data_IF_717111322518
#
_entry.id   IF_717111322518
#
_cell.length_a   1.000
_cell.length_b   1.000
_cell.length_c   1.000
_cell.angle_alpha   90.00
_cell.angle_beta   90.00
_cell.angle_gamma   90.00
#
_symmetry.space_group_name_H-M   'P 1'
#
loop_
_entity.id
_entity.type
_entity.pdbx_description
1 polymer ?
#
# COMPACT_ATOMS: atom_id res chain seq x y z
N UNK A 1 5.38 -7.96 -19.99
CA UNK A 1 4.92 -7.92 -20.89
C UNK A 1 3.74 -6.98 -20.70
N UNK A 2 3.57 -5.77 -21.15
CA UNK A 2 2.84 -4.42 -20.58
C UNK A 2 1.66 -4.66 -21.29
N UNK A 3 0.27 -5.59 -21.18
CA UNK A 3 -0.93 -5.51 -21.87
C UNK A 3 -1.93 -4.52 -21.19
N UNK A 4 -1.80 -3.34 -22.25
CA UNK A 4 -2.21 -1.96 -22.23
C UNK A 4 -3.56 -2.55 -23.78
N UNK A 5 -4.16 -3.27 -23.43
CA UNK A 5 -5.28 -3.18 -24.49
C UNK A 5 -6.74 -3.34 -23.59
N UNK A 6 -7.53 -2.64 -24.19
CA UNK A 6 -8.97 -3.11 -23.64
C UNK A 6 -9.03 -4.18 -24.40
N UNK A 7 -8.86 -5.53 -24.30
CA UNK A 7 -9.41 -6.65 -24.68
C UNK A 7 -10.67 -6.79 -23.42
N UNK A 8 -11.53 -6.89 -25.02
CA UNK A 8 -12.69 -7.82 -24.21
C UNK A 8 -12.56 -9.14 -23.86
N UNK A 9 -12.70 -9.46 -22.55
CA UNK A 9 -12.34 -11.00 -22.35
C UNK A 9 -13.10 -12.48 -22.64
N UNK A 10 -12.28 -12.78 -23.65
CA UNK A 10 -13.14 -13.83 -24.19
C UNK A 10 -14.65 -14.65 -23.19
N UNK A 11 -15.68 -14.48 -23.37
CA UNK A 11 -17.40 -14.70 -23.01
C UNK A 11 -17.67 -13.90 -22.01
N UNK A 12 -17.56 -12.91 -22.16
CA UNK A 12 -17.71 -11.63 -20.98
C UNK A 12 -17.12 -12.06 -19.42
N UNK A 13 -16.19 -12.53 -19.68
CA UNK A 13 -15.70 -13.30 -18.01
C UNK A 13 -14.97 -11.59 -17.31
N UNK A 14 -15.21 -11.92 -16.14
CA UNK A 14 -14.72 -11.12 -15.40
C UNK A 14 -12.90 -10.60 -15.67
N UNK A 15 -12.44 -9.85 -15.59
CA UNK A 15 -11.01 -9.83 -16.11
C UNK A 15 -9.80 -10.38 -15.05
N UNK A 16 -10.38 -10.30 -13.71
CA UNK A 16 -9.59 -11.15 -12.60
C UNK A 16 -9.50 -12.85 -12.44
N UNK A 17 -10.64 -13.31 -12.96
CA UNK A 17 -10.85 -14.66 -13.33
C UNK A 17 -10.17 -15.51 -14.55
N UNK A 18 -10.24 -14.47 -15.79
CA UNK A 18 -9.69 -14.84 -17.15
C UNK A 18 -7.81 -14.16 -16.52
N UNK A 19 -7.73 -13.47 -16.00
CA UNK A 19 -5.92 -13.66 -15.60
C UNK A 19 -5.11 -14.35 -14.52
N UNK A 20 -6.35 -14.99 -14.00
CA UNK A 20 -6.07 -15.78 -13.04
C UNK A 20 -6.47 -17.49 -13.89
N UNK A 21 -6.63 -17.51 -14.74
CA UNK A 21 -7.02 -18.56 -15.85
C UNK A 21 -5.49 -18.76 -16.68
N UNK A 22 -4.54 -17.77 -16.48
CA UNK A 22 -3.55 -17.59 -17.27
C UNK A 22 -1.94 -18.06 -16.28
N UNK A 23 -2.57 -17.83 -14.67
CA UNK A 23 -1.99 -17.92 -14.20
C UNK A 23 -1.92 -19.34 -13.63
N UNK A 24 -3.02 -20.34 -13.76
CA UNK A 24 -3.32 -21.86 -13.65
C UNK A 24 -2.47 -22.62 -14.85
N UNK A 25 -2.77 -21.99 -15.92
CA UNK A 25 -2.36 -22.51 -17.12
C UNK A 25 -0.51 -22.20 -17.37
N UNK A 26 -0.35 -21.12 -16.51
CA UNK A 26 1.51 -21.55 -16.08
C UNK A 26 1.69 -22.34 -15.66
N UNK A 27 0.94 -22.73 -14.42
CA UNK A 27 1.49 -23.11 -12.90
C UNK A 27 1.51 -24.82 -13.41
N UNK A 28 0.66 -25.14 -14.25
CA UNK A 28 0.69 -26.70 -15.08
C UNK A 28 1.21 -27.03 -16.00
N UNK A 29 1.71 -26.01 -16.75
CA UNK A 29 2.58 -25.81 -17.69
C UNK A 29 4.04 -26.02 -17.40
N UNK A 30 4.25 -25.83 -16.01
CA UNK A 30 5.20 -25.71 -15.51
C UNK A 30 6.37 -27.05 -14.68
N UNK A 31 7.65 -27.33 -15.73
CA UNK A 31 8.33 -28.44 -15.84
C UNK A 31 8.94 -28.73 -14.28
N UNK A 32 9.18 -27.37 -13.25
CA UNK A 32 10.10 -27.68 -12.41
C UNK A 32 11.14 -27.98 -12.47
N UNK A 33 12.17 -27.44 -13.67
CA UNK A 33 13.42 -28.01 -13.54
C UNK A 33 14.33 -26.63 -13.45
N UNK A 34 13.37 -25.50 -13.65
CA UNK A 34 14.38 -24.43 -12.82
C UNK A 34 13.26 -23.58 -12.06
N UNK A 35 13.40 -23.08 -10.42
CA UNK A 35 12.67 -21.77 -9.88
C UNK A 35 11.89 -20.80 -10.56
N UNK A 36 10.66 -19.99 -10.48
CA UNK A 36 10.21 -19.37 -10.93
C UNK A 36 10.13 -18.23 -10.15
N UNK A 37 9.84 -17.20 -10.98
CA UNK A 37 9.48 -15.61 -10.17
C UNK A 37 8.10 -15.57 -11.08
N UNK A 38 7.27 -15.40 -10.43
CA UNK A 38 5.60 -14.96 -10.57
C UNK A 38 4.98 -13.68 -10.57
N UNK A 39 5.09 -13.16 -10.85
CA UNK A 39 4.37 -10.89 -10.88
C UNK A 39 2.83 -11.40 -11.74
N UNK A 40 2.11 -11.65 -10.52
CA UNK A 40 0.41 -11.32 -11.01
C UNK A 40 -0.03 -9.96 -10.39
N UNK A 41 -0.23 -8.90 -11.16
CA UNK A 41 -0.80 -7.99 -11.31
C UNK A 41 -1.70 -7.13 -12.05
N UNK A 42 -2.84 -7.62 -10.96
CA UNK A 42 -4.07 -7.52 -11.01
C UNK A 42 -4.48 -6.15 -11.03
N UNK A 43 -5.91 -5.39 -12.07
CA UNK A 43 -6.14 -4.08 -12.03
C UNK A 43 -6.95 -3.63 -11.09
N UNK A 44 -7.81 -4.55 -10.12
CA UNK A 44 -8.71 -4.51 -9.27
C UNK A 44 -7.96 -4.73 -7.74
N UNK A 45 -8.37 -3.71 -6.91
CA UNK A 45 -9.56 -2.85 -7.06
C UNK A 45 -9.65 -1.27 -7.53
N UNK A 46 -8.69 -1.17 -8.22
CA UNK A 46 -8.32 0.16 -8.85
C UNK A 46 -9.83 0.77 -9.36
N UNK A 47 -9.72 2.24 -9.30
CA UNK A 47 -10.94 2.59 -9.85
C UNK A 47 -10.84 3.07 -11.17
N UNK A 48 -11.90 2.35 -11.86
CA UNK A 48 -11.81 2.59 -13.68
C UNK A 48 -12.01 4.36 -13.97
N UNK A 49 -10.63 4.79 -14.37
CA UNK A 49 -10.64 5.98 -14.38
C UNK A 49 -11.31 6.76 -15.87
N UNK A 50 -11.92 6.00 -17.15
CA UNK A 50 -12.25 6.19 -18.01
C UNK A 50 -14.06 5.76 -17.86
N UNK A 51 -14.16 5.06 -16.77
CA UNK A 51 -15.84 5.29 -16.08
C UNK A 51 -16.33 5.72 -15.25
N UNK A 52 -15.03 6.37 -14.60
CA UNK A 52 -15.68 6.89 -13.23
C UNK A 52 -15.85 6.27 -12.15
N UNK A 53 -15.92 5.11 -11.94
CA UNK A 53 -16.20 4.39 -10.72
C UNK A 53 -15.53 3.16 -10.35
N UNK A 54 -15.63 2.17 -9.44
CA UNK A 54 -15.42 0.95 -9.35
C UNK A 54 -15.78 -0.07 -9.87
N UNK A 55 -15.14 -1.09 -10.23
CA UNK A 55 -16.05 -1.99 -11.32
C UNK A 55 -15.98 -3.65 -10.71
N UNK A 56 -16.72 -3.99 -9.87
CA UNK A 56 -17.30 -5.29 -9.59
C UNK A 56 -17.18 -6.13 -10.19
N UNK A 57 -17.51 -7.75 -9.66
CA UNK A 57 -18.18 -8.67 -10.60
C UNK A 57 -20.05 -8.59 -10.70
N UNK A 58 -20.30 -8.64 -11.86
CA UNK A 58 -21.60 -8.35 -11.66
C UNK A 58 -22.91 -9.04 -10.50
N UNK A 59 -23.34 -7.81 -10.02
CA UNK A 59 -24.08 -8.52 -8.62
C UNK A 59 -23.79 -7.74 -7.58
N UNK A 60 -22.56 -7.22 -7.43
CA UNK A 60 -21.74 -6.82 -6.37
C UNK A 60 -22.35 -6.12 -5.69
N UNK A 61 -22.81 -4.87 -6.11
CA UNK A 61 -23.85 -3.78 -5.16
C UNK A 61 -24.70 -3.93 -4.86
N UNK A 62 -25.60 -5.21 -5.17
CA UNK A 62 -26.78 -5.83 -4.32
C UNK A 62 -26.18 -6.55 -2.96
N UNK A 63 -25.41 -7.15 -3.72
CA UNK A 63 -24.74 -8.36 -2.56
C UNK A 63 -23.85 -7.71 -1.52
N UNK A 64 -23.23 -6.68 -1.84
CA UNK A 64 -22.55 -5.91 -0.25
C UNK A 64 -23.23 -4.65 -0.29
N UNK A 65 -24.22 -4.01 -0.78
CA UNK A 65 -25.57 -3.20 -0.37
C UNK A 65 -25.42 -2.39 1.17
N UNK A 66 -25.66 -3.83 2.28
CA UNK A 66 -25.42 -3.73 3.60
C UNK A 66 -24.04 -3.99 4.13
N UNK A 67 -23.13 -3.50 3.41
CA UNK A 67 -21.81 -3.35 4.24
C UNK A 67 -21.46 -2.22 5.54
N UNK A 68 -20.97 -2.92 6.64
CA UNK A 68 -20.38 -1.98 7.51
C UNK A 68 -19.59 -1.28 6.92
N UNK A 69 -19.58 0.80 7.13
CA UNK A 69 -19.10 1.41 7.05
C UNK A 69 -17.50 1.50 7.67
N UNK A 70 -16.65 1.33 6.85
CA UNK A 70 -15.21 1.68 7.76
C UNK A 70 -15.29 2.89 8.78
N UNK A 71 -14.35 2.65 9.56
CA UNK A 71 -14.12 3.98 10.74
C UNK A 71 -13.74 5.36 10.02
N UNK A 72 -12.99 4.89 8.78
CA UNK A 72 -12.28 6.34 8.56
C UNK A 72 -13.09 6.95 7.31
N UNK A 73 -14.48 6.50 6.67
CA UNK A 73 -15.18 6.64 6.22
C UNK A 73 -16.57 7.12 6.88
N UNK A 74 -16.62 6.74 7.58
CA UNK A 74 -17.87 7.39 8.94
C UNK A 74 -18.21 9.27 8.70
N UNK A 75 -19.23 9.35 8.39
CA UNK A 75 -19.16 11.00 8.85
C UNK A 75 -18.53 11.55 8.03
N UNK A 76 -17.34 11.11 6.80
CA UNK A 76 -16.86 12.03 5.88
C UNK A 76 -17.55 12.14 4.40
N UNK A 77 -17.34 12.76 3.62
CA UNK A 77 -17.33 13.75 2.39
C UNK A 77 -16.83 12.26 1.59
N UNK A 78 -17.42 12.10 0.10
CA UNK A 78 -16.94 11.56 -0.46
C UNK A 78 -17.63 10.63 -1.42
N UNK A 79 -17.14 9.77 -2.09
CA UNK A 79 -17.96 8.98 -3.18
C UNK A 79 -18.29 7.50 -2.74
N UNK A 80 -17.99 7.18 -1.26
CA UNK A 80 -17.46 5.73 -0.78
C UNK A 80 -18.96 5.24 -0.81
N UNK A 81 -20.19 5.55 -0.68
CA UNK A 81 -21.51 5.20 -0.59
C UNK A 81 -22.25 4.57 -1.83
N UNK A 82 -21.57 4.98 -2.73
CA UNK A 82 -21.54 4.67 -4.00
C UNK A 82 -20.73 3.43 -4.72
N UNK A 83 -19.65 3.78 -4.28
CA UNK A 83 -18.64 2.87 -4.63
C UNK A 83 -18.14 1.95 -3.78
N UNK A 84 -18.15 1.83 -3.05
CA UNK A 84 -17.84 0.65 -1.56
C UNK A 84 -18.21 -0.70 -1.97
N UNK A 85 -19.39 -0.48 -2.36
CA UNK A 85 -20.07 -2.06 -2.93
C UNK A 85 -19.17 -2.72 -3.86
N UNK A 86 -19.10 -1.89 -5.09
CA UNK A 86 -18.02 -2.77 -5.99
C UNK A 86 -16.83 -2.67 -5.50
N UNK A 87 -16.11 -1.97 -4.98
CA UNK A 87 -14.72 -2.15 -4.43
C UNK A 87 -14.94 -3.84 -3.39
N UNK A 88 -15.57 -4.08 -2.80
CA UNK A 88 -16.23 -4.87 -2.06
C UNK A 88 -15.81 -6.55 -2.94
N UNK A 89 -17.09 -5.94 -3.84
CA UNK A 89 -17.07 -6.98 -4.91
C UNK A 89 -15.61 -7.53 -5.65
N UNK A 90 -14.70 -6.63 -5.98
CA UNK A 90 -13.43 -6.67 -6.67
C UNK A 90 -12.65 -6.83 -5.48
N UNK A 91 -12.61 -6.85 -4.56
CA UNK A 91 -11.82 -7.29 -3.16
C UNK A 91 -12.45 -8.84 -3.22
N UNK A 92 -13.47 -9.64 -2.91
CA UNK A 92 -14.25 -10.59 -3.25
C UNK A 92 -13.76 -11.47 -4.18
N UNK A 93 -13.63 -10.95 -5.65
CA UNK A 93 -12.79 -11.65 -6.17
C UNK A 93 -11.58 -12.29 -6.84
N UNK A 94 -10.95 -11.17 -6.33
CA UNK A 94 -9.42 -11.49 -6.06
C UNK A 94 -8.99 -12.37 -4.92
N UNK A 95 -9.59 -12.19 -3.47
CA UNK A 95 -9.78 -13.37 -2.96
C UNK A 95 -10.20 -14.48 -2.91
N UNK A 96 -11.57 -14.60 -3.44
CA UNK A 96 -11.17 -16.01 -4.53
C UNK A 96 -10.21 -16.71 -5.43
N UNK A 97 -9.84 -15.64 -6.27
CA UNK A 97 -8.90 -16.07 -7.27
C UNK A 97 -7.66 -16.48 -6.85
N UNK A 98 -7.10 -16.00 -5.74
CA UNK A 98 -5.81 -16.02 -4.85
C UNK A 98 -6.31 -17.65 -4.46
N UNK A 99 -7.24 -17.43 -3.89
CA UNK A 99 -7.74 -19.37 -3.34
C UNK A 99 -7.46 -20.02 -4.76
N UNK A 100 -7.73 -20.09 -5.52
CA UNK A 100 -7.79 -21.06 -6.75
C UNK A 100 -6.53 -21.28 -7.20
N UNK A 101 -5.42 -19.85 -6.95
CA UNK A 101 -3.79 -20.26 -7.00
C UNK A 101 -3.30 -20.92 -6.14
N UNK A 102 -3.96 -20.75 -4.79
CA UNK A 102 -3.05 -21.39 -3.39
C UNK A 102 -3.80 -23.10 -3.84
N UNK A 103 -4.30 -23.23 -4.40
CA UNK A 103 -5.01 -25.31 -4.69
C UNK A 103 -4.71 -25.44 -5.94
N UNK A 104 -4.54 -24.85 -7.09
CA UNK A 104 -3.24 -25.24 -7.83
C UNK A 104 -2.04 -25.66 -7.24
N UNK A 105 -1.69 -24.34 -6.66
CA UNK A 105 -0.37 -25.18 -6.12
C UNK A 105 -0.30 -26.49 -4.87
N UNK A 106 -0.86 -25.80 -4.09
CA UNK A 106 -1.34 -27.66 -3.39
C UNK A 106 -1.14 -28.96 -4.15
N UNK A 107 -2.69 -28.94 -5.43
CA UNK A 107 -2.83 -29.61 -6.19
C UNK A 107 -1.32 -30.12 -6.80
N UNK A 108 -0.55 -29.36 -7.46
CA UNK A 108 0.63 -29.80 -8.23
C UNK A 108 1.84 -29.85 -7.15
N UNK A 109 1.81 -30.22 -5.97
CA UNK A 109 3.03 -29.96 -4.97
C UNK A 109 3.99 -29.18 -5.02
N UNK A 110 3.97 -27.65 -4.89
CA UNK A 110 4.18 -26.76 -5.10
C UNK A 110 4.34 -25.72 -3.99
N UNK A 111 3.37 -26.04 -3.46
CA UNK A 111 2.83 -25.24 -2.39
C UNK A 111 4.17 -25.59 -0.94
N UNK A 112 4.82 -26.55 -1.05
CA UNK A 112 5.43 -26.36 0.61
C UNK A 112 7.04 -25.53 -0.09
N UNK A 113 7.48 -25.14 -1.13
CA UNK A 113 8.17 -24.87 -1.85
C UNK A 113 8.04 -23.53 -2.30
N UNK A 114 7.20 -23.07 -2.03
CA UNK A 114 6.40 -21.51 -2.77
C UNK A 114 6.37 -20.33 -2.14
N UNK A 115 6.99 -19.09 -2.10
CA UNK A 115 6.68 -18.04 -0.95
C UNK A 115 5.80 -17.34 -2.10
N UNK A 116 4.36 -16.97 -1.50
CA UNK A 116 2.84 -16.28 -2.26
C UNK A 116 3.36 -15.27 -1.17
N UNK A 117 3.03 -14.09 -1.78
CA UNK A 117 2.89 -12.96 -1.26
C UNK A 117 1.74 -11.93 -1.95
N UNK A 118 0.86 -11.45 -0.79
CA UNK A 118 -0.08 -10.62 -1.45
C UNK A 118 -0.04 -9.56 -0.59
N UNK A 119 -0.41 -8.42 -2.07
CA UNK A 119 -0.04 -6.88 -1.59
C UNK A 119 -0.77 -5.87 -2.28
N UNK A 120 -0.71 -4.60 -2.04
CA UNK A 120 -1.07 -4.00 -2.90
C UNK A 120 0.01 -2.49 -3.01
N UNK A 121 0.24 -1.77 -4.28
CA UNK A 121 0.46 -1.00 -3.99
C UNK A 121 0.27 0.80 -3.35
N UNK A 122 -0.95 0.82 -2.68
CA UNK A 122 -2.00 1.75 -2.40
C UNK A 122 -2.96 1.32 -2.20
N UNK A 123 -4.23 1.83 -1.40
CA UNK A 123 -4.81 1.71 -0.86
C UNK A 123 -5.72 3.31 -1.62
N UNK A 124 -7.20 3.80 -0.90
CA UNK A 124 -8.37 4.60 -1.65
C UNK A 124 -8.49 5.18 -0.53
N UNK A 125 -8.79 6.35 -0.38
CA UNK A 125 -9.81 7.14 0.56
C UNK A 125 -11.52 8.11 -0.12
N UNK A 126 -11.70 7.41 -0.79
CA UNK A 126 -12.52 7.23 -1.38
C UNK A 126 -12.93 8.82 -1.92
N UNK A 127 -12.11 9.82 -2.11
CA UNK A 127 -12.13 11.35 -2.29
C UNK A 127 -12.38 12.37 -1.02
N UNK A 128 -12.11 11.04 0.11
CA UNK A 128 -12.65 12.11 1.44
C UNK A 128 -11.28 12.65 2.06
N UNK A 129 -10.65 12.80 1.29
CA UNK A 129 -9.03 14.16 1.70
C UNK A 129 -8.58 14.78 0.72
N UNK A 130 -9.31 14.19 -0.46
CA UNK A 130 -8.73 14.96 -1.72
C UNK A 130 -9.94 14.90 -2.86
N UNK A 131 -9.47 15.63 -3.92
CA UNK A 131 -10.66 15.41 -5.14
C UNK A 131 -10.14 13.74 -5.98
N UNK A 132 -9.15 13.79 -5.68
CA UNK A 132 -9.02 11.88 -5.80
C UNK A 132 -9.00 11.07 -4.72
N UNK A 133 -8.92 9.68 -5.72
CA UNK A 133 -9.58 8.67 -4.20
C UNK A 133 -8.37 7.80 -4.14
N UNK A 134 -6.35 8.71 -3.77
CA UNK A 134 -5.59 8.21 -3.50
C UNK A 134 -4.71 9.56 -3.29
N UNK A 135 -3.26 9.59 -3.05
CA UNK A 135 -2.46 10.38 -2.97
C UNK A 135 -2.64 11.06 -1.84
N UNK A 136 -2.52 10.56 -0.83
CA UNK A 136 -2.53 11.34 0.80
C UNK A 136 -1.47 10.48 1.34
N UNK A 137 -1.04 11.34 2.62
CA UNK A 137 -0.26 10.33 3.60
C UNK A 137 -1.48 9.62 4.90
N UNK A 138 -2.64 9.61 4.21
CA UNK A 138 -3.72 8.47 5.18
C UNK A 138 -3.57 7.48 4.69
N UNK A 139 -3.63 6.42 6.14
CA UNK A 139 -3.63 5.46 6.28
C UNK A 139 -5.11 5.07 5.56
N UNK A 140 -6.35 5.29 4.56
CA UNK A 140 -6.47 5.23 3.44
C UNK A 140 -6.39 4.45 2.32
N UNK A 141 -4.96 5.17 1.88
CA UNK A 141 -4.24 5.03 0.97
C UNK A 141 -2.97 4.55 1.02
N UNK A 142 -2.37 4.82 2.27
CA UNK A 142 -0.89 3.91 3.11
C UNK A 142 -0.61 2.57 3.53
N UNK A 143 -1.96 2.26 4.21
CA UNK A 143 -2.17 1.05 5.22
C UNK A 143 -2.28 -0.13 4.30
N UNK A 144 -1.61 -0.78 3.65
CA UNK A 144 -2.30 -1.37 2.87
C UNK A 144 -1.85 -2.92 3.12
N UNK A 145 -2.84 -4.21 2.93
CA UNK A 145 -2.97 -5.62 2.98
C UNK A 145 -1.33 -5.84 2.40
N UNK A 146 -0.50 -6.97 3.78
CA UNK A 146 0.74 -7.80 3.27
C UNK A 146 0.32 -9.04 4.05
N UNK A 147 0.56 -9.66 3.00
CA UNK A 147 0.44 -11.45 3.40
C UNK A 147 1.48 -12.02 2.75
N UNK A 148 2.05 -12.96 3.42
CA UNK A 148 3.11 -14.00 3.28
C UNK A 148 2.88 -14.98 4.06
N UNK A 149 2.99 -16.56 3.38
CA UNK A 149 2.96 -17.74 3.15
C UNK A 149 3.95 -18.49 2.64
N UNK A 150 4.48 -19.05 2.86
CA UNK A 150 5.47 -20.39 2.84
C UNK A 150 6.98 -19.94 3.42
N UNK A 151 8.12 -20.73 2.82
CA UNK A 151 8.97 -21.16 3.31
C UNK A 151 10.08 -19.62 4.06
N UNK A 152 10.05 -19.96 5.39
CA UNK A 152 10.85 -18.82 6.15
C UNK A 152 10.07 -17.71 6.60
N UNK A 153 7.67 -18.00 6.34
CA UNK A 153 6.86 -17.06 6.90
C UNK A 153 5.87 -18.23 7.11
N UNK A 154 5.90 -18.96 8.05
CA UNK A 154 5.09 -19.92 8.55
C UNK A 154 4.35 -19.58 10.30
N UNK A 155 3.49 -20.09 10.41
CA UNK A 155 2.87 -19.34 11.75
C UNK A 155 1.72 -18.44 11.81
N UNK A 156 1.47 -18.03 10.81
CA UNK A 156 0.53 -17.54 10.66
C UNK A 156 -0.12 -16.26 11.73
N UNK A 157 0.96 -15.52 12.24
CA UNK A 157 1.43 -14.81 13.32
C UNK A 157 1.00 -13.07 12.53
N UNK A 158 0.38 -11.73 13.10
CA UNK A 158 0.56 -10.78 13.01
C UNK A 158 1.79 -9.99 13.12
N UNK A 159 2.57 -9.34 12.36
CA UNK A 159 3.22 -8.78 12.67
C UNK A 159 3.12 -6.68 12.71
N UNK A 160 3.37 -6.51 13.86
CA UNK A 160 3.06 -5.16 14.67
C UNK A 160 3.85 -4.07 14.18
N UNK A 161 5.24 -4.78 13.84
CA UNK A 161 6.47 -3.75 13.30
C UNK A 161 5.76 -3.41 12.40
N UNK A 162 6.53 -1.82 11.92
CA UNK A 162 6.03 -0.57 10.48
C UNK A 162 6.81 -1.42 9.68
N UNK A 163 6.27 -1.75 8.21
CA UNK A 163 6.65 -2.39 7.15
C UNK A 163 6.25 -2.02 5.85
N UNK A 164 7.34 -1.81 4.77
CA UNK A 164 7.15 -0.63 3.73
C UNK A 164 7.16 -1.52 3.09
N UNK A 165 7.08 -1.23 1.83
CA UNK A 165 6.87 -1.81 0.03
C UNK A 165 8.66 -1.93 -0.19
N UNK A 166 9.43 -1.10 0.18
CA UNK A 166 10.90 -1.70 -0.15
C UNK A 166 11.32 -2.64 0.45
N UNK A 167 10.81 -2.94 1.69
CA UNK A 167 10.95 -4.53 2.14
C UNK A 167 11.08 -5.66 1.34
N UNK A 168 10.04 -5.63 0.53
CA UNK A 168 9.58 -6.36 -0.25
C UNK A 168 10.89 -7.17 -1.51
N UNK A 169 11.68 -6.40 -1.83
CA UNK A 169 12.48 -6.85 -2.95
C UNK A 169 14.15 -7.60 -2.79
N UNK A 170 14.46 -7.15 -1.01
CA UNK A 170 14.98 -7.82 -0.38
C UNK A 170 14.42 -8.83 0.85
N UNK A 171 13.38 -9.01 0.65
CA UNK A 171 12.82 -10.39 1.16
C UNK A 171 12.49 -11.22 0.05
N UNK A 172 12.18 -10.91 -1.07
CA UNK A 172 12.31 -11.73 -1.85
C UNK A 172 13.91 -12.39 -2.66
N UNK A 173 14.68 -11.76 -2.57
CA UNK A 173 15.96 -12.32 -3.07
C UNK A 173 16.30 -13.13 -1.58
N UNK A 174 16.04 -12.62 -0.68
CA UNK A 174 16.62 -13.22 0.57
C UNK A 174 16.02 -14.65 0.55
N UNK A 175 15.19 -15.11 0.09
CA UNK A 175 14.01 -16.27 -0.08
C UNK A 175 14.84 -16.79 -1.14
N UNK A 176 15.02 -16.33 -2.42
CA UNK A 176 15.41 -17.16 -3.32
C UNK A 176 17.29 -17.51 -2.96
N UNK A 177 17.67 -17.06 -1.91
CA UNK A 177 19.42 -17.32 -1.65
C UNK A 177 20.11 -16.41 -2.10
N UNK A 178 19.50 -15.30 -2.85
CA UNK A 178 20.40 -14.33 -3.46
C UNK A 178 20.60 -13.23 -2.06
N UNK A 179 21.99 -12.95 -1.94
CA UNK A 179 22.20 -11.62 -0.89
C UNK A 179 21.64 -10.11 -1.53
N UNK A 180 20.98 -9.32 -0.85
CA UNK A 180 20.42 -8.25 -1.28
C UNK A 180 21.50 -7.21 -1.54
N UNK A 181 21.59 -6.44 -2.54
CA UNK A 181 23.04 -5.32 -3.24
C UNK A 181 22.88 -4.20 -1.89
N UNK A 182 23.50 -3.64 -1.96
CA UNK A 182 23.88 -2.91 -0.84
C UNK A 182 23.19 -1.84 -0.75
N UNK A 183 22.89 -1.03 -2.58
CA UNK A 183 21.95 -0.11 -2.33
C UNK A 183 20.96 -0.46 -2.20
N UNK A 184 20.27 -1.16 -2.17
CA UNK A 184 18.80 -1.25 -1.51
C UNK A 184 18.76 -0.87 0.12
N UNK A 185 17.52 -0.28 0.24
CA UNK A 185 17.26 0.45 1.45
C UNK A 185 16.14 -0.33 2.12
N UNK A 186 15.81 -1.30 1.56
CA UNK A 186 14.30 -1.96 2.38
C UNK A 186 15.35 -3.15 3.02
N UNK A 187 15.20 -3.81 4.25
CA UNK A 187 15.62 -5.34 5.02
C UNK A 187 14.65 -6.15 4.42
N UNK A 188 15.07 -7.04 4.64
CA UNK A 188 14.54 -8.63 4.16
C UNK A 188 12.92 -8.55 5.60
N UNK A 189 12.28 -9.09 5.24
CA UNK A 189 11.35 -9.23 6.42
C UNK A 189 11.57 -10.78 7.62
N UNK A 190 12.63 -11.24 7.17
CA UNK A 190 12.94 -12.41 7.39
C UNK A 190 13.84 -12.19 8.82
N UNK A 191 13.99 -11.02 9.10
CA UNK A 191 14.97 -10.18 9.91
C UNK A 191 13.72 -10.61 11.08
N UNK A 192 12.67 -9.86 10.97
CA UNK A 192 11.46 -9.63 11.99
C UNK A 192 10.95 -11.10 12.49
N UNK A 193 11.08 -12.19 11.57
CA UNK A 193 10.08 -13.25 11.57
C UNK A 193 11.42 -13.70 12.60
N UNK A 194 13.06 -13.67 12.73
CA UNK A 194 13.77 -13.95 13.66
C UNK A 194 13.88 -13.11 14.61
N UNK A 195 12.91 -12.55 14.89
CA UNK A 195 12.68 -12.10 16.22
C UNK A 195 14.42 -10.59 16.20
N UNK A 196 14.59 -10.71 14.96
CA UNK A 196 15.69 -9.27 15.16
C UNK A 196 15.12 -8.15 14.75
N UNK A 197 14.41 -7.75 15.91
CA UNK A 197 13.47 -5.83 15.72
C UNK A 197 14.16 -5.09 16.52
N UNK A 198 15.35 -5.51 17.18
CA UNK A 198 15.63 -3.91 18.18
C UNK A 198 16.17 -2.89 17.10
N UNK A 199 16.14 -3.60 15.85
CA UNK A 199 17.28 -2.24 15.01
C UNK A 199 16.14 -2.21 13.99
N UNK A 200 14.79 -2.08 14.04
CA UNK A 200 14.08 -1.95 13.15
C UNK A 200 13.87 -0.66 13.05
N UNK A 201 13.48 -0.22 12.14
CA UNK A 201 12.65 1.45 12.19
C UNK A 201 11.36 1.60 12.64
N UNK A 202 11.22 2.44 13.15
CA UNK A 202 10.29 2.77 14.62
C UNK A 202 9.35 3.62 13.27
N UNK A 203 9.65 4.32 12.12
CA UNK A 203 9.10 4.34 11.03
C UNK A 203 8.76 4.19 9.70
N UNK A 204 7.68 4.92 9.27
CA UNK A 204 7.64 4.54 7.53
C UNK A 204 8.02 6.08 6.83
N UNK A 205 8.85 6.05 5.88
CA UNK A 205 8.96 6.93 5.35
C UNK A 205 7.86 7.25 3.77
N UNK A 206 7.31 8.25 3.44
CA UNK A 206 6.21 8.51 2.40
C UNK A 206 6.78 9.36 1.58
N UNK A 207 6.59 9.14 0.48
CA UNK A 207 6.37 10.20 -0.39
C UNK A 207 5.05 10.61 -1.25
N UNK A 208 4.43 11.77 -1.11
CA UNK A 208 3.19 12.05 -2.14
C UNK A 208 3.47 12.76 -3.18
N UNK A 209 2.91 12.00 -4.60
CA UNK A 209 3.09 12.88 -5.97
C UNK A 209 1.60 13.41 -6.38
N UNK A 210 1.33 13.30 -7.59
CA UNK A 210 0.76 14.06 -8.31
C UNK A 210 -0.57 14.79 -7.83
N UNK A 211 -0.70 14.74 -6.67
CA UNK A 211 -1.83 16.24 -6.26
C UNK A 211 -0.75 16.55 -5.56
N UNK A 212 0.24 16.34 -4.94
CA UNK A 212 1.04 17.70 -4.22
C UNK A 212 2.40 16.81 -4.77
N UNK A 213 3.68 17.75 -4.39
CA UNK A 213 5.07 17.73 -3.88
C UNK A 213 5.17 17.70 -2.62
N UNK A 214 4.77 16.35 -1.95
CA UNK A 214 4.34 15.78 -0.12
C UNK A 214 5.37 15.21 0.02
N UNK A 215 5.36 15.05 1.97
CA UNK A 215 6.25 13.76 2.70
C UNK A 215 6.02 13.84 3.92
N UNK A 216 6.19 12.42 3.94
CA UNK A 216 5.50 11.82 5.23
C UNK A 216 6.10 11.28 5.99
N UNK A 217 6.36 10.98 7.68
CA UNK A 217 6.84 9.61 7.73
C UNK A 217 5.47 9.14 8.94
N UNK A 218 5.29 8.01 9.24
CA UNK A 218 4.59 7.44 10.37
C UNK A 218 5.10 6.32 10.97
N UNK A 219 4.68 6.36 12.31
CA UNK A 219 5.42 5.60 13.52
C UNK A 219 3.97 5.38 13.71
N UNK A 220 4.22 4.27 15.02
CA UNK A 220 3.48 3.25 15.75
C UNK A 220 1.67 4.65 16.17
N UNK A 221 2.40 6.02 16.60
CA UNK A 221 1.86 6.65 17.45
C UNK A 221 1.51 7.71 16.60
N UNK A 222 2.47 8.14 15.83
CA UNK A 222 2.62 9.80 14.90
C UNK A 222 2.42 9.54 13.25
N UNK A 223 1.40 9.91 12.86
CA UNK A 223 1.88 10.69 11.03
C UNK A 223 2.24 11.90 11.38
N UNK A 224 3.29 12.25 10.66
CA UNK A 224 3.86 13.90 10.00
C UNK A 224 3.50 13.98 8.94
N UNK A 225 3.36 15.41 8.37
CA UNK A 225 3.18 15.47 6.83
C UNK A 225 3.57 16.58 6.42
N UNK A 226 4.54 16.64 5.22
CA UNK A 226 4.64 17.95 4.64
C UNK A 226 4.39 18.47 3.68
N UNK A 227 4.01 19.81 2.81
CA UNK A 227 4.20 19.88 1.72
C UNK A 227 4.75 20.65 1.01
N UNK A 228 5.30 20.97 -0.27
CA UNK A 228 6.37 21.80 -0.92
C UNK A 228 5.04 22.81 -1.42
N UNK A 229 5.14 24.23 -0.91
CA UNK A 229 4.16 25.30 -1.11
C UNK A 229 4.21 25.66 -2.48
N UNK A 230 5.50 25.84 -3.37
CA UNK A 230 5.34 26.33 -4.14
C UNK A 230 5.81 25.18 -5.52
N UNK A 231 5.63 23.85 -5.27
CA UNK A 231 6.08 22.68 -6.45
C UNK A 231 4.64 21.94 -6.15
N UNK A 232 4.14 21.82 -7.62
CA UNK A 232 3.06 20.72 -8.04
C UNK A 232 3.27 19.43 -7.97
N UNK A 233 2.01 18.59 -8.24
CA UNK A 233 2.14 17.04 -7.76
C UNK A 233 3.73 16.18 -8.81
N UNK A 234 3.93 16.55 -9.82
CA UNK A 234 5.10 16.46 -10.66
C UNK A 234 6.29 16.78 -10.43
N UNK A 235 6.61 17.44 -9.66
CA UNK A 235 7.67 17.90 -9.37
C UNK A 235 8.43 16.73 -8.16
N UNK A 236 9.70 16.32 -8.73
CA UNK A 236 10.31 15.49 -7.66
C UNK A 236 10.56 15.51 -6.23
N UNK A 237 11.11 16.71 -5.81
CA UNK A 237 11.19 17.44 -4.68
C UNK A 237 11.10 19.13 -4.92
N UNK A 238 11.26 19.32 -2.89
CA UNK A 238 11.44 20.77 -3.28
C UNK A 238 12.33 20.36 -2.13
N UNK A 239 13.32 22.36 -1.91
CA UNK A 239 14.42 22.67 -0.83
C UNK A 239 13.23 23.61 0.29
N UNK A 240 12.18 23.83 -0.13
CA UNK A 240 11.28 24.27 1.32
C UNK A 240 9.94 23.46 1.05
N UNK A 241 9.05 23.03 2.38
CA UNK A 241 8.10 22.52 2.38
C UNK A 241 7.59 23.30 4.01
N UNK A 242 6.25 23.35 4.17
CA UNK A 242 5.61 23.20 5.22
C UNK A 242 4.54 22.31 5.79
N UNK A 243 4.55 22.55 6.97
CA UNK A 243 3.58 21.51 8.12
C UNK A 243 1.79 21.40 7.48
N UNK A 244 1.78 20.10 7.13
CA UNK A 244 0.50 20.24 6.72
C UNK A 244 -0.61 19.25 7.31
N UNK A 245 0.12 18.15 7.90
CA UNK A 245 -0.93 17.25 8.57
C UNK A 245 0.10 16.89 10.51
N UNK A 246 -0.73 16.22 11.14
CA UNK A 246 0.03 16.05 12.40
C UNK A 246 -1.22 15.10 13.05
N UNK A 247 -1.57 14.02 13.16
CA UNK A 247 -2.52 13.11 13.74
C UNK A 247 -1.79 12.06 15.01
N UNK A 248 -2.34 11.74 15.81
CA UNK A 248 -2.12 10.78 17.16
C UNK A 248 -3.34 9.29 16.96
N UNK A 249 -2.15 8.43 15.77
CA UNK A 249 -3.01 7.38 15.61
C UNK A 249 -3.38 6.29 16.55
N UNK A 250 -3.06 7.05 18.01
CA UNK A 250 -3.71 6.13 18.90
C UNK A 250 -4.93 6.84 19.24
N UNK A 251 -4.92 7.85 19.74
CA UNK A 251 -6.15 8.64 19.81
C UNK A 251 -7.81 8.72 19.03
N UNK A 252 -6.49 8.86 17.55
CA UNK A 252 -7.68 9.30 16.25
C UNK A 252 -7.06 8.32 15.04
N UNK A 253 -7.43 7.20 15.32
CA UNK A 253 -6.69 6.22 14.33
C UNK A 253 -7.61 6.26 12.93
N UNK A 254 -8.16 7.29 12.87
CA UNK A 254 -8.90 7.76 11.31
C UNK A 254 -8.56 9.03 11.04
N UNK A 255 -7.78 9.99 11.81
CA UNK A 255 -6.89 10.81 11.38
C UNK A 255 -8.17 11.83 10.92
N UNK A 256 -9.21 12.44 11.85
CA UNK A 256 -9.97 13.02 11.65
C UNK A 256 -10.05 14.21 12.43
N UNK A 257 -8.97 15.04 12.95
CA UNK A 257 -8.52 15.73 13.78
C UNK A 257 -7.19 16.35 13.55
N UNK A 258 -6.83 16.80 12.46
CA UNK A 258 -5.58 17.39 12.29
C UNK A 258 -4.55 18.49 13.51
N UNK A 259 -3.76 17.56 14.03
CA UNK A 259 -3.37 18.69 15.42
C UNK A 259 -1.64 19.19 14.81
N UNK A 260 -1.70 19.87 13.78
CA UNK A 260 -0.57 20.61 13.49
C UNK A 260 -0.35 21.86 13.71
N UNK A 261 -1.83 22.68 14.11
CA UNK A 261 -2.13 24.47 14.84
C UNK A 261 -1.39 24.08 15.74
N UNK A 262 -1.64 22.67 16.98
CA UNK A 262 -1.36 22.49 18.32
C UNK A 262 -0.26 23.28 18.56
N UNK A 263 -0.06 24.31 19.78
CA UNK A 263 1.04 24.91 20.05
C UNK A 263 1.57 24.44 21.28
N UNK A 264 1.11 23.16 21.86
CA UNK A 264 1.50 22.07 22.68
C UNK A 264 2.30 21.25 22.46
N UNK A 265 2.03 21.23 20.90
CA UNK A 265 3.11 20.24 20.28
C UNK A 265 3.72 20.78 19.39
N UNK A 266 4.57 21.69 19.54
CA UNK A 266 5.47 22.35 18.83
C UNK A 266 6.62 21.83 18.98
N UNK A 267 7.13 21.21 20.10
CA UNK A 267 8.39 20.56 20.12
C UNK A 267 8.44 19.02 19.52
N UNK A 268 7.18 18.34 19.73
CA UNK A 268 6.75 17.27 19.39
C UNK A 268 7.05 17.10 17.84
N UNK A 269 6.67 18.40 16.64
CA UNK A 269 6.26 18.46 15.45
C UNK A 269 7.89 18.57 14.91
N UNK A 270 8.73 19.43 15.50
CA UNK A 270 10.36 19.68 15.26
C UNK A 270 10.92 18.30 15.70
N UNK A 271 10.80 17.10 16.92
CA UNK A 271 11.36 16.11 16.21
C UNK A 271 10.89 15.24 15.75
N UNK A 272 9.73 15.56 14.98
CA UNK A 272 9.11 14.75 13.99
C UNK A 272 9.70 15.11 12.64
N UNK A 273 10.12 16.71 12.38
CA UNK A 273 10.16 17.11 11.15
C UNK A 273 12.02 16.33 11.02
N UNK A 274 12.56 16.66 12.04
CA UNK A 274 14.04 16.57 11.78
C UNK A 274 14.18 14.99 11.96
N UNK A 275 13.70 14.27 12.11
CA UNK A 275 13.21 12.58 11.89
C UNK A 275 12.87 12.15 9.95
N UNK A 276 11.86 13.49 9.57
CA UNK A 276 11.45 13.28 8.56
C UNK A 276 12.89 13.78 7.57
N UNK A 277 13.51 14.85 7.67
CA UNK A 277 14.59 15.73 7.08
C UNK A 277 16.00 14.40 6.98
N UNK A 278 16.17 13.85 7.83
CA UNK A 278 17.24 12.70 8.04
C UNK A 278 16.75 11.39 6.54
N UNK A 279 15.60 10.88 6.81
CA UNK A 279 14.69 9.83 5.95
C UNK A 279 14.77 10.93 4.70
N UNK A 280 14.24 11.87 4.08
CA UNK A 280 14.74 12.29 3.08
C UNK A 280 16.21 12.23 2.43
N UNK A 281 17.24 13.08 3.42
CA UNK A 281 18.41 12.89 3.09
C UNK A 281 18.72 11.33 2.76
N UNK A 282 18.69 10.53 3.32
CA UNK A 282 18.43 8.99 2.88
C UNK A 282 18.10 8.51 1.74
N UNK A 283 16.99 9.54 1.67
CA UNK A 283 16.38 9.12 -0.03
C UNK A 283 16.87 9.38 -1.11
N UNK A 284 17.81 10.43 -0.73
CA UNK A 284 18.62 11.03 -1.71
C UNK A 284 18.10 12.65 -2.00
N UNK A 285 17.44 12.96 -0.97
CA UNK A 285 16.95 14.20 -1.52
C UNK A 285 18.06 15.68 -1.04
N UNK A 286 17.83 16.51 -1.08
CA UNK A 286 19.15 17.41 0.10
C UNK A 286 18.01 17.87 0.75
N UNK A 287 19.12 18.41 2.23
CA UNK A 287 17.80 18.46 3.46
C UNK A 287 17.01 19.72 2.91
N UNK A 288 16.25 19.86 3.57
CA UNK A 288 14.86 20.43 3.10
C UNK A 288 14.98 22.15 4.11
N UNK A 289 14.30 22.88 3.85
CA UNK A 289 14.03 23.83 4.99
C UNK A 289 12.18 23.24 5.39
N UNK A 290 11.84 23.35 6.74
CA UNK A 290 10.87 22.63 7.04
C UNK A 290 10.21 23.89 7.55
N UNK A 291 9.32 25.10 7.12
CA UNK A 291 8.33 25.89 8.05
C UNK A 291 7.31 25.74 8.84
N UNK A 292 7.36 26.04 10.06
CA UNK A 292 6.42 25.27 10.66
C UNK A 292 5.00 25.90 10.19
N UNK A 293 3.89 25.21 10.64
CA UNK A 293 2.45 25.70 10.45
C UNK A 293 2.23 27.09 10.83
N UNK A 294 1.61 28.06 10.02
CA UNK A 294 1.13 29.35 10.67
C UNK A 294 -0.31 29.34 10.23
N UNK A 295 -0.82 29.29 11.61
CA UNK A 295 -2.73 29.83 11.31
C UNK A 295 -2.51 30.86 10.78
N UNK A 296 -3.74 31.13 9.61
CA UNK A 296 -3.89 32.33 8.95
C UNK A 296 -5.15 33.16 9.92
#
# INVERSE_FOLDING_TARGET
MLFRSMREFPGGRYRVDAETDWVLEYLQGYKKDNPFFLFVSYIEPHHQNDHKHYEGPRGSKEKFKNFVVPGDLTGAEGDWRAEYPDYLGCINSLDQNVGRIRDELKKLGLAENTLLVYTSDHGSHFRTRNSEYKRSCHDGCIRIPLIISGPGFEGGKPIEDLVSLINLPPTLLKAAGIAPPDYMRGRPLQELIAGNSADWPGEVFLQISETQCGRAIRTSKWKYSVRAPDKGGRDPSSEIYMEDFLYDLEKDPYERTNLVAEPALRQLRAELADTLKKRMVAAGEKEPEIIPFKKK
#
